data_IF_440007837027
#
_entry.id   IF_440007837027
#
_cell.length_a   1.000
_cell.length_b   1.000
_cell.length_c   1.000
_cell.angle_alpha   90.00
_cell.angle_beta   90.00
_cell.angle_gamma   90.00
#
_symmetry.space_group_name_H-M   'P 1'
#
loop_
_entity.id
_entity.type
_entity.pdbx_description
1 polymer ?
#
# COMPACT_ATOMS: atom_id res chain seq x y z
N UNK A 1 -33.47 -6.03 -17.16
CA UNK A 1 -32.72 -4.66 -17.02
C UNK A 1 -31.29 -5.30 -16.12
N UNK A 2 -30.19 -4.99 -17.01
CA UNK A 2 -28.91 -5.37 -16.60
C UNK A 2 -28.80 -3.82 -16.14
N UNK A 3 -28.10 -3.94 -14.93
CA UNK A 3 -27.92 -2.36 -14.01
C UNK A 3 -26.46 -3.11 -14.00
N UNK A 4 -25.77 -1.69 -15.62
CA UNK A 4 -24.48 -1.46 -15.86
C UNK A 4 -24.07 -0.49 -14.52
N UNK A 5 -23.10 -1.18 -14.44
CA UNK A 5 -22.52 -0.67 -12.92
C UNK A 5 -21.42 0.64 -13.31
N UNK A 6 -21.69 1.34 -11.91
CA UNK A 6 -20.77 2.87 -12.88
C UNK A 6 -19.11 2.68 -12.49
N UNK A 7 -18.42 3.54 -13.26
CA UNK A 7 -16.99 2.68 -13.31
C UNK A 7 -16.03 4.03 -12.30
N UNK A 8 -14.79 3.18 -12.08
CA UNK A 8 -14.02 4.00 -11.03
C UNK A 8 -13.81 5.62 -11.41
N UNK A 9 -13.56 5.82 -13.14
CA UNK A 9 -13.57 7.32 -13.74
C UNK A 9 -14.94 8.15 -13.27
N UNK A 10 -15.93 7.19 -13.06
CA UNK A 10 -17.26 8.13 -12.89
C UNK A 10 -17.50 8.34 -11.72
N UNK A 11 -16.75 7.58 -10.46
CA UNK A 11 -16.74 7.90 -9.43
C UNK A 11 -15.84 9.38 -9.24
N UNK A 12 -14.47 9.05 -10.18
CA UNK A 12 -13.72 10.59 -10.02
C UNK A 12 -14.31 11.43 -10.15
N UNK A 13 -14.73 11.46 -11.03
CA UNK A 13 -15.30 12.54 -11.81
C UNK A 13 -16.43 13.15 -10.64
N UNK A 14 -17.32 12.09 -10.53
CA UNK A 14 -18.69 12.89 -9.41
C UNK A 14 -17.79 13.53 -7.94
N UNK A 15 -16.54 13.00 -7.22
CA UNK A 15 -15.92 13.44 -6.75
C UNK A 15 -15.71 14.88 -6.75
N UNK A 16 -14.85 14.91 -7.95
CA UNK A 16 -14.48 16.36 -8.40
C UNK A 16 -15.55 17.74 -8.54
N UNK A 17 -16.86 16.95 -8.81
CA UNK A 17 -17.82 17.96 -8.88
C UNK A 17 -18.28 18.21 -7.50
N UNK A 18 -18.74 17.32 -6.72
CA UNK A 18 -18.64 17.36 -4.97
C UNK A 18 -17.39 18.21 -4.81
N UNK A 19 -16.38 18.45 -4.78
CA UNK A 19 -14.80 18.90 -3.79
C UNK A 19 -15.56 20.49 -4.84
N UNK A 20 -15.30 20.75 -6.21
CA UNK A 20 -15.84 22.13 -6.97
C UNK A 20 -17.03 22.69 -6.31
N UNK A 21 -18.13 21.91 -6.15
CA UNK A 21 -19.73 22.72 -4.86
C UNK A 21 -19.09 22.83 -3.43
N UNK A 22 -18.48 22.35 -3.03
CA UNK A 22 -17.70 22.52 -1.66
C UNK A 22 -17.15 23.24 -1.40
N UNK A 23 -16.22 23.29 -2.51
CA UNK A 23 -14.89 24.21 -2.09
C UNK A 23 -15.14 25.59 -2.36
N UNK A 24 -16.28 26.48 -2.67
CA UNK A 24 -17.68 27.19 -3.09
C UNK A 24 -17.93 28.23 -1.23
N UNK A 25 -17.46 27.16 -0.69
CA UNK A 25 -18.45 27.46 1.22
C UNK A 25 -16.81 27.49 1.88
N UNK A 26 -15.98 26.02 0.96
CA UNK A 26 -14.53 26.04 2.23
C UNK A 26 -13.32 26.08 1.13
N UNK A 27 -12.85 27.38 1.17
CA UNK A 27 -12.22 27.84 -0.02
C UNK A 27 -10.89 26.90 0.03
N UNK A 28 -9.89 26.09 -1.16
CA UNK A 28 -9.25 25.58 -0.82
C UNK A 28 -8.11 26.03 -1.20
N UNK A 29 -6.66 26.18 -0.18
CA UNK A 29 -5.47 27.01 -0.04
C UNK A 29 -4.43 26.24 -0.88
N UNK A 30 -3.23 26.80 -1.53
CA UNK A 30 -2.36 26.28 -2.31
C UNK A 30 -1.62 25.06 -1.25
N UNK A 31 -1.66 25.53 0.08
CA UNK A 31 -0.73 25.10 0.93
C UNK A 31 -1.01 23.77 1.47
N UNK A 32 -2.59 23.77 1.53
CA UNK A 32 -3.37 22.67 1.56
C UNK A 32 -3.14 21.33 0.84
N UNK A 33 -2.94 21.66 -0.42
CA UNK A 33 -3.02 20.49 -1.67
C UNK A 33 -1.67 19.87 -1.20
N UNK A 34 -0.59 20.71 -0.81
CA UNK A 34 1.12 20.11 -0.51
C UNK A 34 0.49 18.92 0.53
N UNK A 35 0.16 19.89 1.61
CA UNK A 35 -0.35 18.48 2.77
C UNK A 35 -1.08 17.43 2.23
N UNK A 36 -2.19 17.70 1.77
CA UNK A 36 -2.90 16.53 1.28
C UNK A 36 -2.00 15.55 0.80
N UNK A 37 -1.23 15.94 -0.72
CA UNK A 37 -0.50 15.43 -1.68
C UNK A 37 0.68 14.18 -0.57
N UNK A 38 0.66 14.51 0.68
CA UNK A 38 2.10 14.49 1.82
C UNK A 38 0.86 13.12 2.74
N UNK A 39 -0.25 13.08 2.48
CA UNK A 39 -1.18 11.99 2.87
C UNK A 39 -1.29 12.74 4.49
N UNK A 40 -1.54 14.12 4.77
CA UNK A 40 -1.48 14.85 5.86
C UNK A 40 -2.87 15.68 5.94
N UNK A 41 -3.87 15.59 6.62
CA UNK A 41 -4.82 16.56 7.16
C UNK A 41 -4.03 17.79 7.33
N UNK A 42 -5.10 19.01 6.74
CA UNK A 42 -4.78 19.90 7.31
C UNK A 42 -5.47 20.44 8.18
N UNK A 43 -4.67 20.86 9.69
CA UNK A 43 -5.58 21.40 10.49
C UNK A 43 -5.88 22.67 10.67
N UNK A 44 -6.66 23.14 9.94
CA UNK A 44 -7.84 24.39 9.11
C UNK A 44 -9.58 23.93 9.26
N UNK A 45 -10.49 24.83 9.59
CA UNK A 45 -11.37 24.55 9.67
C UNK A 45 -11.90 24.40 8.25
N UNK A 46 -11.92 25.09 7.59
CA UNK A 46 -12.25 25.01 6.09
C UNK A 46 -11.76 23.21 5.27
N UNK A 47 -10.58 23.26 5.62
CA UNK A 47 -10.07 21.89 5.29
C UNK A 47 -10.74 20.59 5.54
N UNK A 48 -11.06 20.66 6.99
CA UNK A 48 -11.91 19.75 7.64
C UNK A 48 -13.35 19.65 6.98
N UNK A 49 -14.28 20.84 6.96
CA UNK A 49 -15.47 21.02 6.48
C UNK A 49 -15.45 20.79 4.95
N UNK A 50 -14.76 21.04 4.14
CA UNK A 50 -14.93 20.68 3.02
C UNK A 50 -14.76 19.33 3.06
N UNK A 51 -13.95 18.72 3.42
CA UNK A 51 -13.71 16.86 3.63
C UNK A 51 -15.31 16.25 4.33
N UNK A 52 -16.02 16.72 5.11
CA UNK A 52 -17.71 16.68 5.17
C UNK A 52 -18.53 17.22 4.90
N UNK A 53 -18.38 18.12 3.71
CA UNK A 53 -18.97 18.34 2.92
C UNK A 53 -19.31 17.28 2.15
N UNK A 54 -17.98 17.08 1.34
CA UNK A 54 -17.69 15.95 0.22
C UNK A 54 -18.39 14.48 0.64
N UNK A 55 -18.36 14.10 2.08
CA UNK A 55 -18.48 13.19 2.38
C UNK A 55 -20.07 13.10 2.56
N UNK A 56 -20.79 13.83 3.21
CA UNK A 56 -22.28 14.04 3.25
C UNK A 56 -22.96 14.17 1.76
N UNK A 57 -22.09 14.95 0.87
CA UNK A 57 -22.73 14.57 -0.33
C UNK A 57 -22.78 12.81 -0.87
N UNK A 58 -21.35 12.27 -0.67
CA UNK A 58 -21.20 11.18 -1.45
C UNK A 58 -21.99 10.09 -0.82
N UNK A 59 -22.50 10.07 0.15
CA UNK A 59 -23.35 9.45 1.04
C UNK A 59 -22.95 8.88 2.15
N UNK A 60 -21.36 9.11 2.67
CA UNK A 60 -20.20 8.63 3.23
C UNK A 60 -20.38 8.82 4.39
N UNK A 61 -21.34 9.83 5.14
CA UNK A 61 -21.43 10.90 6.09
C UNK A 61 -22.96 11.05 6.17
N UNK A 62 -23.29 10.85 7.53
CA UNK A 62 -24.66 11.31 7.97
C UNK A 62 -25.21 12.86 8.45
N UNK A 63 -26.21 12.93 8.66
CA UNK A 63 -26.80 14.08 8.91
C UNK A 63 -26.31 14.47 10.49
N UNK A 64 -25.72 13.48 11.26
CA UNK A 64 -25.59 13.96 12.42
C UNK A 64 -24.04 14.30 12.13
N UNK A 65 -23.40 14.00 10.77
CA UNK A 65 -22.05 13.99 10.77
C UNK A 65 -21.02 12.49 11.38
N UNK A 66 -21.74 11.64 11.21
CA UNK A 66 -21.29 10.60 11.53
C UNK A 66 -20.61 9.56 10.13
N UNK A 67 -19.73 8.67 10.30
CA UNK A 67 -19.66 7.97 9.25
C UNK A 67 -20.42 6.65 8.83
N UNK A 68 -21.01 6.89 7.93
CA UNK A 68 -21.85 6.14 7.47
C UNK A 68 -21.11 4.49 6.57
N UNK A 69 -21.39 4.05 7.49
CA UNK A 69 -20.48 2.14 6.96
C UNK A 69 -21.62 1.64 5.91
N UNK A 70 -22.77 1.81 5.94
CA UNK A 70 -23.55 1.49 4.59
C UNK A 70 -23.67 2.29 3.27
N UNK A 71 -23.51 3.42 3.55
CA UNK A 71 -23.40 4.00 2.85
C UNK A 71 -21.91 4.26 1.93
N UNK A 72 -20.68 4.02 2.43
CA UNK A 72 -19.36 3.50 1.81
C UNK A 72 -19.85 2.28 1.14
N UNK A 73 -20.53 1.35 1.89
CA UNK A 73 -20.67 0.11 1.23
C UNK A 73 -21.26 0.46 0.05
N UNK A 74 -22.40 0.92 -0.20
CA UNK A 74 -23.57 0.96 -1.30
C UNK A 74 -22.56 1.89 -2.35
N UNK A 75 -21.92 2.78 -1.81
CA UNK A 75 -20.79 3.42 -2.72
C UNK A 75 -19.36 2.70 -3.87
N UNK A 76 -19.49 2.08 -2.72
CA UNK A 76 -18.27 0.28 -2.91
C UNK A 76 -18.84 -0.55 -3.56
N UNK A 77 -20.20 -0.83 -3.50
CA UNK A 77 -21.07 -1.85 -4.66
C UNK A 77 -21.34 -1.18 -5.60
N UNK A 78 -21.76 0.53 -6.11
CA UNK A 78 -22.04 0.75 -7.07
C UNK A 78 -20.73 0.80 -8.24
N UNK A 79 -19.54 1.26 -7.82
CA UNK A 79 -18.08 1.57 -8.43
C UNK A 79 -17.73 -0.14 -8.76
N UNK A 80 -17.75 -0.68 -8.05
CA UNK A 80 -17.13 -1.93 -7.89
C UNK A 80 -17.67 -3.19 -8.15
N UNK A 81 -18.52 -3.33 -8.71
CA UNK A 81 -19.43 -4.81 -8.67
C UNK A 81 -19.07 -5.71 -9.78
N UNK A 82 -17.93 -5.45 -10.24
CA UNK A 82 -17.27 -6.68 -10.75
C UNK A 82 -15.67 -7.39 -10.04
N UNK A 83 -15.50 -6.37 -9.09
CA UNK A 83 -14.39 -6.74 -8.48
C UNK A 83 -14.32 -7.12 -7.09
N UNK A 84 -14.85 -8.56 -7.12
CA UNK A 84 -15.63 -8.55 -5.64
C UNK A 84 -14.24 -8.88 -4.39
N UNK A 85 -13.18 -9.09 -5.25
CA UNK A 85 -11.71 -9.03 -4.35
C UNK A 85 -11.65 -7.64 -3.36
N UNK A 86 -11.98 -6.20 -4.31
CA UNK A 86 -11.88 -5.06 -3.77
C UNK A 86 -12.96 -4.39 -3.00
N UNK A 87 -13.95 -5.20 -3.59
CA UNK A 87 -15.44 -4.99 -2.58
C UNK A 87 -15.11 -5.54 -1.16
N UNK A 88 -14.82 -7.00 -1.06
CA UNK A 88 -14.83 -6.97 0.24
C UNK A 88 -13.08 -6.22 1.02
N UNK A 89 -12.53 -5.94 0.73
CA UNK A 89 -11.32 -4.92 1.02
C UNK A 89 -11.60 -3.61 1.85
N UNK A 90 -13.06 -3.33 0.51
CA UNK A 90 -13.27 -1.69 1.05
C UNK A 90 -14.42 -2.30 2.22
N UNK A 91 -14.79 -3.31 2.23
CA UNK A 91 -16.16 -3.18 3.01
C UNK A 91 -15.06 -3.21 4.32
N UNK A 92 -14.26 -4.09 4.58
CA UNK A 92 -13.35 -4.07 5.85
C UNK A 92 -12.25 -3.05 6.24
N UNK A 93 -12.23 -1.89 5.36
CA UNK A 93 -11.15 -0.94 4.85
C UNK A 93 -12.40 0.07 6.25
N UNK A 94 -13.59 0.01 5.57
CA UNK A 94 -14.55 0.67 6.45
C UNK A 94 -15.13 0.28 7.61
N UNK A 95 -15.02 -1.05 7.89
CA UNK A 95 -15.47 -1.37 9.17
C UNK A 95 -13.71 -1.28 10.14
N UNK A 96 -13.10 -1.33 9.70
CA UNK A 96 -12.05 -0.70 10.49
C UNK A 96 -11.85 0.88 10.75
N UNK A 97 -12.57 1.61 10.06
CA UNK A 97 -12.18 3.11 10.54
C UNK A 97 -14.19 3.18 10.84
N UNK A 98 -14.64 2.80 11.64
CA UNK A 98 -16.17 2.34 11.68
C UNK A 98 -15.64 3.30 13.81
N UNK A 99 -14.81 2.78 14.34
CA UNK A 99 -14.74 3.38 15.67
C UNK A 99 -14.22 5.47 15.43
N UNK A 100 -14.17 5.88 14.75
CA UNK A 100 -14.24 7.12 14.60
C UNK A 100 -15.61 7.84 14.79
N UNK A 101 -16.31 6.85 14.99
CA UNK A 101 -17.70 7.74 15.39
C UNK A 101 -17.78 8.35 17.02
N UNK A 102 -17.25 7.00 17.41
CA UNK A 102 -17.19 7.32 19.17
C UNK A 102 -16.17 8.11 20.06
N UNK A 103 -15.28 8.71 18.73
CA UNK A 103 -14.16 9.48 19.11
C UNK A 103 -15.20 11.28 19.34
N UNK A 104 -14.87 11.84 20.20
CA UNK A 104 -15.30 12.87 20.91
C UNK A 104 -14.98 14.03 19.81
N UNK A 105 -15.72 15.23 19.44
CA UNK A 105 -15.53 16.26 17.95
C UNK A 105 -16.16 16.99 18.96
N UNK A 106 -15.62 18.84 18.61
CA UNK A 106 -16.58 19.77 18.93
C UNK A 106 -17.18 20.84 18.05
N UNK A 107 -17.26 20.04 16.97
CA UNK A 107 -18.05 20.71 16.01
C UNK A 107 -19.33 20.18 16.15
N UNK A 108 -19.82 18.96 17.13
CA UNK A 108 -21.11 18.35 16.94
C UNK A 108 -21.60 17.57 15.49
N UNK A 109 -22.70 17.95 15.09
CA UNK A 109 -23.23 17.29 13.79
C UNK A 109 -22.88 17.72 12.60
N UNK A 110 -22.17 19.26 12.64
CA UNK A 110 -21.22 19.58 11.08
C UNK A 110 -20.09 18.31 10.94
N UNK A 111 -19.79 17.68 11.27
CA UNK A 111 -19.24 16.28 11.24
C UNK A 111 -17.96 16.96 10.67
N UNK A 112 -16.80 18.16 10.12
CA UNK A 112 -15.70 18.42 10.36
C UNK A 112 -14.69 17.38 10.85
N UNK A 113 -14.44 18.00 12.42
CA UNK A 113 -13.50 17.03 13.13
C UNK A 113 -13.55 15.83 12.28
N UNK A 114 -14.68 14.88 12.71
CA UNK A 114 -14.76 13.64 12.14
C UNK A 114 -14.95 13.21 10.85
N UNK A 115 -14.53 14.14 9.92
CA UNK A 115 -13.83 14.04 8.76
C UNK A 115 -12.55 13.84 8.85
N UNK A 116 -11.70 14.72 9.48
CA UNK A 116 -10.84 14.68 9.51
C UNK A 116 -9.74 13.56 10.35
N UNK A 117 -10.79 12.72 10.83
CA UNK A 117 -10.47 11.62 11.67
C UNK A 117 -10.47 10.71 11.06
N UNK A 118 -11.85 10.09 9.54
CA UNK A 118 -11.94 9.33 8.94
C UNK A 118 -10.98 10.03 7.84
N UNK A 119 -10.45 10.58 7.64
CA UNK A 119 -9.35 10.61 6.32
C UNK A 119 -8.04 10.25 7.54
N UNK A 120 -7.85 10.43 8.60
CA UNK A 120 -6.52 10.30 9.01
C UNK A 120 -6.59 8.37 9.08
N UNK A 121 -7.39 7.93 9.56
CA UNK A 121 -8.04 6.31 9.27
C UNK A 121 -7.60 6.01 8.03
N UNK A 122 -8.56 6.69 7.21
CA UNK A 122 -7.99 5.86 5.40
C UNK A 122 -7.00 5.95 5.29
N UNK A 123 -5.58 6.88 5.75
CA UNK A 123 -4.61 7.10 5.62
C UNK A 123 -3.86 5.85 6.27
N UNK A 124 -4.10 6.03 7.56
CA UNK A 124 -3.40 4.97 8.07
C UNK A 124 -3.75 3.55 7.39
N UNK A 125 -5.21 2.87 6.79
CA UNK A 125 -5.98 1.91 6.89
C UNK A 125 -5.52 1.53 5.19
N UNK A 126 -4.92 2.25 4.46
CA UNK A 126 -4.95 2.26 3.08
C UNK A 126 -3.81 1.23 2.62
N UNK A 127 -2.88 0.92 3.56
CA UNK A 127 -1.37 -0.14 3.03
C UNK A 127 -2.29 -1.82 3.18
N UNK A 128 -3.24 -1.94 3.82
CA UNK A 128 -3.97 -2.95 4.23
C UNK A 128 -5.26 -3.32 2.87
N UNK A 129 -5.18 -2.32 2.25
CA UNK A 129 -6.37 -2.22 0.90
C UNK A 129 -5.60 -3.06 -0.35
N UNK A 130 -4.41 -2.72 -0.06
CA UNK A 130 -3.75 -3.10 -1.12
C UNK A 130 -3.37 -4.70 -1.80
N UNK A 131 -3.23 -5.08 -3.03
CA UNK A 131 -2.95 -6.29 -3.09
C UNK A 131 -1.46 -6.65 -3.58
N UNK A 132 -1.24 -7.56 -3.56
CA UNK A 132 0.15 -8.17 -3.31
C UNK A 132 0.74 -7.61 -4.73
N UNK A 133 0.29 -7.16 -6.07
CA UNK A 133 0.66 -6.69 -7.19
C UNK A 133 0.54 -5.06 -6.93
N UNK A 134 -0.46 -4.84 -6.40
CA UNK A 134 -0.42 -3.27 -6.35
C UNK A 134 0.79 -2.66 -5.29
N UNK A 135 1.06 -3.52 -4.35
CA UNK A 135 2.70 -3.14 -3.26
C UNK A 135 3.51 -3.49 -4.08
N UNK A 136 3.45 -4.34 -4.73
CA UNK A 136 5.11 -4.55 -6.17
C UNK A 136 5.28 -3.48 -7.23
N UNK A 137 3.27 -3.33 -7.36
CA UNK A 137 3.76 -1.71 -8.17
C UNK A 137 4.01 -0.64 -7.60
N UNK A 138 3.37 -0.14 -6.23
CA UNK A 138 4.04 1.18 -5.41
C UNK A 138 5.07 0.60 -5.40
N UNK A 139 5.89 -0.17 -4.93
CA UNK A 139 7.63 0.01 -4.96
C UNK A 139 8.64 -0.12 -6.24
N UNK A 140 7.81 -1.01 -7.32
CA UNK A 140 8.74 -0.40 -8.55
C UNK A 140 8.78 0.76 -8.82
N UNK A 141 7.48 1.94 -8.49
CA UNK A 141 7.65 3.05 -8.75
C UNK A 141 8.60 3.77 -7.80
N UNK A 142 8.87 3.35 -6.33
CA UNK A 142 10.05 4.06 -5.50
C UNK A 142 11.15 3.32 -6.46
N UNK A 143 11.66 2.08 -6.98
CA UNK A 143 12.60 1.97 -7.68
C UNK A 143 12.90 2.86 -8.83
N UNK A 144 12.24 3.15 -9.66
CA UNK A 144 12.01 4.00 -10.96
C UNK A 144 12.29 5.16 -10.48
N UNK A 145 11.59 6.15 -9.49
CA UNK A 145 12.41 7.19 -8.93
C UNK A 145 13.31 7.38 -8.36
N UNK A 146 14.06 5.98 -8.11
CA UNK A 146 15.21 6.33 -7.33
C UNK A 146 16.40 5.77 -8.82
N UNK A 147 15.76 5.54 -9.47
CA UNK A 147 16.74 4.92 -10.92
C UNK A 147 17.19 6.34 -11.79
N UNK A 148 16.72 7.33 -11.47
CA UNK A 148 16.79 8.94 -12.38
C UNK A 148 18.59 9.29 -12.29
N UNK A 149 18.81 8.78 -11.01
CA UNK A 149 20.10 9.28 -10.73
C UNK A 149 21.55 7.85 -10.56
N UNK A 150 20.48 6.59 -11.03
CA UNK A 150 21.25 5.39 -10.93
C UNK A 150 22.23 5.05 -12.06
N UNK A 151 21.49 5.34 -12.98
CA UNK A 151 21.77 4.87 -14.59
C UNK A 151 21.39 2.66 -14.80
N UNK A 152 21.57 2.02 -13.92
CA UNK A 152 20.97 0.73 -13.71
C UNK A 152 19.88 0.25 -15.00
N UNK A 153 20.57 -0.11 -15.41
CA UNK A 153 19.88 -0.93 -17.01
C UNK A 153 18.18 -1.27 -16.68
N UNK A 154 17.19 -1.75 -17.30
CA UNK A 154 16.20 -2.81 -17.40
C UNK A 154 17.02 -4.16 -16.92
N UNK A 155 18.08 -4.62 -17.59
CA UNK A 155 18.17 -5.93 -17.36
C UNK A 155 18.19 -6.46 -15.83
N UNK A 156 19.29 -5.66 -15.23
CA UNK A 156 19.32 -5.71 -14.00
C UNK A 156 18.29 -5.75 -12.98
N UNK A 157 17.78 -4.16 -13.23
CA UNK A 157 16.04 -4.31 -12.50
C UNK A 157 15.18 -5.82 -12.71
N UNK A 158 15.43 -6.47 -13.87
CA UNK A 158 14.66 -7.75 -14.63
C UNK A 158 15.42 -9.14 -13.28
N UNK A 159 16.72 -9.18 -13.22
CA UNK A 159 17.43 -9.77 -12.05
C UNK A 159 16.74 -9.68 -10.83
N UNK A 160 16.91 -8.76 -10.16
CA UNK A 160 16.05 -8.49 -9.21
C UNK A 160 14.32 -8.99 -9.06
N UNK A 161 13.83 -8.94 -10.50
CA UNK A 161 12.61 -9.55 -10.15
C UNK A 161 12.61 -10.84 -10.31
N UNK A 162 13.99 -11.22 -10.25
CA UNK A 162 13.82 -13.06 -10.71
C UNK A 162 14.86 -13.22 -9.44
N UNK A 163 14.42 -12.77 -8.23
CA UNK A 163 15.17 -12.80 -7.07
C UNK A 163 17.18 -12.57 -7.11
N UNK A 164 17.40 -12.61 -8.09
CA UNK A 164 18.92 -12.34 -8.13
C UNK A 164 19.66 -11.24 -7.43
N UNK A 165 20.52 -11.72 -6.05
CA UNK A 165 21.17 -10.91 -5.43
C UNK A 165 22.18 -10.10 -6.21
N UNK A 166 21.85 -8.60 -6.47
CA UNK A 166 22.21 -7.87 -7.08
C UNK A 166 23.61 -7.85 -6.39
N UNK A 167 24.78 -7.47 -7.02
CA UNK A 167 26.48 -7.45 -6.88
C UNK A 167 27.07 -6.17 -6.97
N UNK A 168 26.70 -5.58 -8.28
CA UNK A 168 26.42 -4.17 -8.30
C UNK A 168 26.11 -2.75 -7.87
N UNK A 169 27.68 -2.12 -7.43
CA UNK A 169 27.57 -1.26 -6.44
C UNK A 169 25.89 0.11 -7.22
N UNK A 170 26.02 0.22 -8.07
CA UNK A 170 24.93 0.78 -8.45
C UNK A 170 23.52 0.17 -8.36
N UNK A 171 22.94 -0.84 -8.60
CA UNK A 171 21.56 -1.87 -8.15
C UNK A 171 22.03 -2.07 -6.96
N UNK A 172 22.85 -1.92 -5.90
CA UNK A 172 23.14 -2.36 -4.29
C UNK A 172 22.46 -1.02 -4.09
N UNK A 173 22.85 0.21 -4.65
CA UNK A 173 22.41 1.50 -3.90
C UNK A 173 21.07 2.06 -4.37
N UNK A 174 20.85 1.90 -5.62
CA UNK A 174 19.40 1.76 -6.13
C UNK A 174 18.48 1.17 -5.01
N UNK A 175 18.28 -0.13 -4.35
CA UNK A 175 17.58 -0.33 -3.45
C UNK A 175 17.73 0.46 -2.47
N UNK A 176 18.82 0.22 -2.20
CA UNK A 176 18.64 1.09 -0.61
C UNK A 176 18.31 2.53 -0.47
N UNK A 177 17.91 3.28 -1.58
CA UNK A 177 17.31 3.94 -2.08
C UNK A 177 16.01 4.24 -1.99
N UNK A 178 15.29 3.09 -2.76
CA UNK A 178 14.14 2.99 -2.75
C UNK A 178 13.53 2.12 -1.17
N UNK A 179 14.08 1.42 -0.53
CA UNK A 179 14.08 0.81 0.86
C UNK A 179 13.95 2.26 1.99
N UNK A 180 15.06 3.24 1.91
CA UNK A 180 14.91 4.09 2.08
C UNK A 180 13.84 4.69 2.21
N UNK A 181 12.62 5.26 0.54
CA UNK A 181 11.78 5.95 0.63
C UNK A 181 10.30 5.19 1.27
N UNK A 182 10.77 3.68 0.93
CA UNK A 182 9.78 2.57 1.35
C UNK A 182 9.90 2.36 3.09
N UNK A 183 10.41 3.12 3.53
CA UNK A 183 10.69 3.59 5.21
C UNK A 183 11.06 1.60 5.54
N UNK A 184 11.34 0.98 4.36
CA UNK A 184 12.11 -0.26 5.46
C UNK A 184 13.82 -0.06 5.88
N UNK A 185 14.38 0.89 5.46
CA UNK A 185 15.31 1.29 6.04
C UNK A 185 15.26 2.65 6.60
N UNK A 186 16.21 3.24 7.05
CA UNK A 186 16.15 4.42 8.27
C UNK A 186 17.34 5.35 7.80
N UNK A 187 16.92 6.90 8.02
CA UNK A 187 17.97 7.61 7.12
C UNK A 187 19.91 7.20 6.98
N UNK A 188 20.18 6.69 8.46
CA UNK A 188 21.17 6.30 8.76
C UNK A 188 21.62 4.92 8.34
N UNK A 189 20.50 4.17 7.12
CA UNK A 189 20.69 2.65 6.39
C UNK A 189 20.70 1.55 7.60
N UNK A 190 20.16 1.64 8.33
CA UNK A 190 19.88 0.64 8.79
C UNK A 190 18.76 -0.30 8.50
N UNK A 191 18.22 -1.69 8.64
CA UNK A 191 17.05 -1.91 8.24
C UNK A 191 16.38 -1.54 9.64
N UNK A 192 15.04 -1.07 9.27
CA UNK A 192 14.30 -1.02 10.56
C UNK A 192 13.11 -1.54 10.63
N UNK A 193 13.42 -2.77 11.71
CA UNK A 193 12.25 -3.69 12.43
C UNK A 193 11.08 -3.47 12.72
N UNK A 194 10.92 -2.37 13.27
CA UNK A 194 9.40 -1.81 13.32
C UNK A 194 8.62 -1.83 11.92
N UNK A 195 9.18 -0.89 10.88
CA UNK A 195 8.87 -1.20 9.80
C UNK A 195 8.44 -2.29 9.31
N UNK A 196 9.56 -3.18 9.30
CA UNK A 196 9.17 -4.73 8.59
C UNK A 196 7.94 -5.34 9.21
N UNK A 197 7.98 -5.25 10.93
CA UNK A 197 6.11 -5.88 11.48
C UNK A 197 5.38 -5.21 10.52
N UNK A 198 5.17 -4.00 10.27
CA UNK A 198 4.26 -3.16 9.52
C UNK A 198 4.01 -3.91 7.81
N UNK A 199 4.85 -3.91 7.61
CA UNK A 199 5.06 -4.54 6.02
C UNK A 199 4.30 -6.37 6.70
N UNK A 200 4.60 -6.76 7.59
CA UNK A 200 4.15 -8.23 7.86
C UNK A 200 2.86 -8.38 7.74
N UNK A 201 2.06 -7.37 8.67
CA UNK A 201 0.40 -6.88 8.98
C UNK A 201 0.00 -6.74 7.85
N UNK A 202 0.58 -5.58 6.38
CA UNK A 202 0.19 -4.86 5.56
C UNK A 202 -0.36 -6.46 4.71
N UNK A 203 0.63 -7.40 4.27
CA UNK A 203 0.77 -8.67 3.59
C UNK A 203 -0.07 -9.63 4.47
N UNK A 204 -0.98 -9.48 5.81
CA UNK A 204 -1.40 -10.34 6.32
C UNK A 204 -2.63 -11.92 4.85
N UNK A 205 -2.68 -10.66 4.32
CA UNK A 205 -3.96 -11.01 3.33
C UNK A 205 -5.31 -12.05 3.90
N UNK A 206 -5.43 -12.12 4.68
CA UNK A 206 -6.69 -12.55 5.29
C UNK A 206 -5.72 -14.13 6.20
N UNK A 207 -4.85 -14.07 6.11
CA UNK A 207 -3.69 -15.30 6.94
C UNK A 207 -3.12 -14.71 8.34
N UNK A 208 -3.17 -14.91 8.74
CA UNK A 208 -2.60 -14.80 10.47
C UNK A 208 -1.04 -15.46 10.12
N UNK A 209 -0.95 -16.74 9.75
CA UNK A 209 0.26 -16.82 9.41
C UNK A 209 1.22 -16.33 8.69
N UNK A 210 0.73 -15.57 8.13
CA UNK A 210 1.47 -14.58 7.33
C UNK A 210 2.53 -13.86 8.05
N UNK A 211 1.91 -12.99 8.92
CA UNK A 211 2.03 -11.94 9.75
C UNK A 211 2.81 -12.54 10.74
N UNK A 212 2.83 -13.96 11.33
CA UNK A 212 4.03 -14.39 11.99
C UNK A 212 5.07 -14.83 11.30
N UNK A 213 4.93 -15.62 10.04
CA UNK A 213 6.11 -15.72 9.51
C UNK A 213 7.05 -14.36 8.84
N UNK A 214 5.72 -13.38 8.81
CA UNK A 214 6.99 -12.38 8.31
C UNK A 214 7.43 -11.41 9.12
N UNK A 215 7.04 -11.51 10.70
CA UNK A 215 8.14 -11.12 11.64
C UNK A 215 8.68 -11.65 12.02
N UNK A 216 8.70 -12.86 11.54
CA UNK A 216 10.53 -14.10 11.99
C UNK A 216 11.31 -13.56 11.06
N UNK A 217 10.74 -13.60 9.66
CA UNK A 217 11.84 -12.71 8.70
C UNK A 217 12.51 -11.08 9.36
N UNK A 218 11.56 -10.58 9.35
CA UNK A 218 12.19 -9.53 9.79
C UNK A 218 13.37 -9.72 11.26
N UNK A 219 12.70 -10.69 12.08
CA UNK A 219 13.81 -10.96 13.51
C UNK A 219 14.62 -11.62 13.11
N UNK A 220 14.88 -12.31 11.99
CA UNK A 220 16.09 -13.10 11.53
C UNK A 220 17.01 -12.05 10.61
N UNK A 221 16.46 -10.82 9.54
CA UNK A 221 16.92 -9.94 8.56
C UNK A 221 17.19 -8.73 9.35
N UNK A 222 17.22 -8.39 10.50
CA UNK A 222 17.58 -7.06 11.09
C UNK A 222 18.89 -7.31 11.45
N UNK A 223 19.50 -8.86 11.83
CA UNK A 223 21.14 -9.04 12.31
C UNK A 223 21.78 -7.98 11.09
N UNK A 224 21.16 -8.22 9.59
CA UNK A 224 22.19 -7.01 8.55
C UNK A 224 22.33 -6.04 8.97
N UNK A 225 21.90 -5.07 10.26
CA UNK A 225 22.72 -4.43 11.09
C UNK A 225 23.85 -4.53 11.80
N UNK A 226 23.98 -5.31 12.36
CA UNK A 226 25.52 -5.59 12.86
C UNK A 226 26.63 -5.92 11.79
N UNK A 227 26.56 -6.32 10.23
CA UNK A 227 27.25 -6.23 9.36
C UNK A 227 28.17 -4.95 9.24
N UNK A 228 29.60 -5.69 9.26
CA UNK A 228 30.17 -4.63 8.37
C UNK A 228 29.92 -4.07 7.24
N UNK A 229 29.74 -2.83 6.91
CA UNK A 229 29.95 -1.86 5.60
C UNK A 229 30.81 -1.01 4.97
N UNK A 230 31.36 -1.06 4.25
CA UNK A 230 31.90 0.02 3.73
C UNK A 230 31.82 1.23 3.01
N UNK A 231 29.83 1.23 2.90
CA UNK A 231 28.93 2.62 2.23
C UNK A 231 28.36 3.51 3.33
N UNK A 232 29.09 2.59 5.03
CA UNK A 232 28.32 3.73 6.28
C UNK A 232 26.92 3.68 6.13
N UNK A 233 26.58 5.29 5.74
CA UNK A 233 24.95 5.67 5.83
C UNK A 233 24.12 5.55 4.90
N UNK A 234 24.99 5.24 3.48
CA UNK A 234 24.79 4.65 2.10
C UNK A 234 23.60 3.70 2.57
N UNK A 235 24.12 2.77 2.74
CA UNK A 235 23.61 1.31 3.43
C UNK A 235 23.34 0.38 1.67
N UNK A 236 23.66 0.97 0.86
CA UNK A 236 23.40 -0.18 -0.45
C UNK A 236 24.22 -1.87 -0.27
N UNK A 237 25.05 -1.70 0.38
CA UNK A 237 25.62 -2.95 1.03
C UNK A 237 24.70 -3.65 2.02
N UNK A 238 24.18 -2.99 3.02
CA UNK A 238 22.62 -3.32 4.07
C UNK A 238 21.62 -4.10 2.86
N UNK A 239 21.35 -2.92 2.00
CA UNK A 239 20.06 -3.01 1.19
C UNK A 239 20.51 -4.48 0.22
N UNK A 240 21.71 -4.75 0.27
CA UNK A 240 21.75 -6.11 -0.96
C UNK A 240 21.66 -7.34 0.41
N UNK A 241 22.02 -7.19 1.09
CA UNK A 241 21.76 -8.25 2.30
C UNK A 241 20.61 -8.14 2.82
N UNK A 242 19.75 -6.90 3.09
CA UNK A 242 18.45 -7.46 3.58
C UNK A 242 17.63 -8.45 2.14
N UNK A 243 17.80 -7.90 0.85
CA UNK A 243 17.38 -8.53 -0.27
C UNK A 243 17.83 -10.03 -0.36
N UNK A 244 19.12 -10.53 0.00
CA UNK A 244 19.37 -11.56 0.03
C UNK A 244 18.55 -12.42 1.10
N UNK A 245 18.49 -12.04 2.38
CA UNK A 245 18.34 -12.98 3.81
C UNK A 245 16.49 -13.05 3.49
N UNK A 246 15.93 -12.27 3.17
CA UNK A 246 14.39 -11.97 2.31
C UNK A 246 14.45 -13.40 1.29
N UNK A 247 14.86 -13.34 0.41
CA UNK A 247 15.26 -14.84 -0.80
C UNK A 247 15.34 -15.61 -0.07
N UNK A 248 16.36 -15.92 0.93
CA UNK A 248 16.82 -17.15 1.26
C UNK A 248 15.60 -17.93 2.12
N UNK A 249 15.21 -16.83 3.00
CA UNK A 249 14.29 -16.65 4.45
C UNK A 249 12.59 -17.14 4.28
N UNK A 250 12.23 -16.46 2.37
CA UNK A 250 11.24 -16.44 2.08
C UNK A 250 10.57 -18.30 2.01
N UNK A 251 9.25 -18.54 2.42
CA UNK A 251 8.89 -19.48 1.52
C UNK A 251 9.35 -20.00 0.10
N UNK A 252 9.89 -21.30 0.17
CA UNK A 252 9.92 -21.48 -1.31
C UNK A 252 8.68 -21.79 -2.31
N UNK A 253 7.74 -22.62 -1.56
CA UNK A 253 6.53 -23.27 -2.03
C UNK A 253 5.26 -22.56 -1.85
N UNK A 254 5.26 -21.00 -1.73
CA UNK A 254 3.48 -20.90 -1.33
C UNK A 254 4.02 -19.11 -1.76
N UNK A 255 3.29 -18.35 -2.33
CA UNK A 255 2.64 -17.13 -2.57
C UNK A 255 3.13 -16.15 -1.37
N UNK A 256 3.53 -16.05 -0.25
CA UNK A 256 4.17 -15.26 1.10
C UNK A 256 5.31 -14.47 0.73
N UNK A 257 4.60 -13.61 -0.47
CA UNK A 257 5.66 -12.69 -1.20
C UNK A 257 5.75 -11.46 0.24
N UNK A 258 6.93 -11.56 0.73
CA UNK A 258 7.70 -10.12 1.43
C UNK A 258 7.69 -9.15 0.31
N UNK A 259 7.70 -7.61 0.40
CA UNK A 259 7.83 -6.84 -0.72
C UNK A 259 9.06 -7.33 -1.53
N UNK A 260 9.90 -8.14 -1.65
CA UNK A 260 10.93 -7.98 -3.11
C UNK A 260 9.29 -7.89 -3.96
N UNK A 261 9.11 -7.05 -4.80
CA UNK A 261 8.07 -6.56 -5.58
C UNK A 261 8.22 -6.91 -6.57
N UNK A 262 8.33 -8.27 -6.81
CA UNK A 262 8.82 -8.76 -7.91
C UNK A 262 8.48 -10.53 -8.09
N UNK A 263 7.52 -11.26 -8.11
CA UNK A 263 6.95 -12.31 -8.05
C UNK A 263 5.58 -12.39 -8.60
N UNK A 264 6.15 -12.84 -9.98
CA UNK A 264 5.10 -13.37 -10.96
C UNK A 264 6.33 -13.81 -12.24
N UNK A 265 6.42 -14.99 -11.78
CA UNK A 265 6.64 -15.80 -13.55
C UNK A 265 6.82 -17.26 -13.14
N UNK A 266 6.86 -18.04 -12.20
CA UNK A 266 7.75 -19.46 -11.87
C UNK A 266 6.24 -20.17 -11.85
N UNK A 267 5.01 -20.12 -12.12
CA UNK A 267 3.82 -20.78 -12.29
C UNK A 267 3.52 -21.60 -13.54
N UNK A 268 4.20 -21.14 -14.91
CA UNK A 268 3.95 -21.85 -15.91
C UNK A 268 4.89 -23.25 -16.44
N UNK A 269 6.38 -23.52 -15.64
CA UNK A 269 6.96 -24.25 -15.72
C UNK A 269 6.76 -25.70 -15.40
N UNK A 270 6.05 -25.72 -13.95
CA UNK A 270 5.89 -26.61 -13.11
C UNK A 270 5.06 -27.65 -13.39
N UNK A 271 3.63 -26.67 -14.32
CA UNK A 271 2.47 -27.25 -14.65
C UNK A 271 2.52 -28.28 -15.71
N UNK A 272 3.62 -27.95 -16.96
CA UNK A 272 3.62 -28.14 -18.06
C UNK A 272 4.66 -29.63 -17.86
N UNK A 273 5.92 -29.42 -16.83
CA UNK A 273 6.45 -30.86 -16.38
C UNK A 273 5.55 -32.14 -16.35
N UNK A 274 4.20 -31.49 -15.06
CA UNK A 274 3.66 -32.36 -14.69
C UNK A 274 2.36 -33.31 -15.62
N UNK A 275 1.96 -32.36 -16.36
CA UNK A 275 1.56 -32.50 -17.73
C UNK A 275 2.09 -33.44 -18.09
N UNK A 276 3.26 -33.49 -19.17
CA UNK A 276 3.94 -34.24 -19.69
C UNK A 276 4.33 -35.41 -19.32
N UNK A 277 4.38 -35.99 -17.69
CA UNK A 277 4.78 -36.91 -17.48
C UNK A 277 3.55 -37.68 -16.78
N UNK A 278 2.18 -37.22 -16.84
CA UNK A 278 1.02 -37.66 -16.53
C UNK A 278 0.73 -38.41 -18.43
N UNK A 279 1.30 -37.78 -19.27
CA UNK A 279 1.02 -38.35 -20.71
C UNK A 279 1.69 -38.92 -21.15
N UNK A 280 2.80 -39.81 -20.32
CA UNK A 280 3.95 -40.41 -21.22
C UNK A 280 3.52 -41.66 -19.88
N UNK A 281 2.75 -41.60 -19.15
CA UNK A 281 2.30 -43.01 -17.96
C UNK A 281 1.02 -43.80 -18.79
N UNK A 282 0.59 -42.78 -19.73
CA UNK A 282 -0.81 -43.26 -20.14
C UNK A 282 -0.94 -43.96 -21.47
N UNK A 283 1.02 -44.07 -22.49
CA UNK A 283 0.98 -44.96 -23.49
C UNK A 283 1.96 -45.46 -23.63
#
# INVERSE_FOLDING_TARGET
>A
MTFEGQTLEDLKRRYVEMIVQCSKIFPIQPADMVLLRQKIMPDNEDMKCLFACVYKNAGMMNEKGELSVEGVNELTRRYLPNDPIRLQKSEKFTEACESVNDEEVSDGTRGCDRAALIFKCTVDKAPDALTEEELKMEFMKLIMKCNTDSGVDMTELMQLQRYVVPTKPATKCLLACAYKAAEIMNSKGLYDIEHGYKVAEMMKNGDEKRVVNGKKMADICVKVNEEKVSDGEKGCERAAMIFKCTVENAPKDRAVVWPCPMQLQRRVSLVNSSRSNLLREMN
#
